data_IF_459231560383
#
_entry.id   IF_459231560383
#
_cell.length_a   1.000
_cell.length_b   1.000
_cell.length_c   1.000
_cell.angle_alpha   90.00
_cell.angle_beta   90.00
_cell.angle_gamma   90.00
#
_symmetry.space_group_name_H-M   'P 1'
#
loop_
_entity.id
_entity.type
_entity.pdbx_description
1 polymer ?
#
# COMPACT_ATOMS: atom_id res chain seq x y z
N UNK A 1 -2.51 -3.21 2.94
CA UNK A 1 -1.79 -3.29 1.68
C UNK A 1 -2.67 -2.90 0.48
N UNK A 2 -2.15 -3.03 -0.75
CA UNK A 2 -2.69 -2.32 -1.90
C UNK A 2 -1.68 -1.89 -2.96
N UNK A 3 -0.43 -2.37 -2.98
CA UNK A 3 0.53 -2.04 -4.03
C UNK A 3 1.93 -1.92 -3.44
N UNK A 4 2.15 -0.90 -2.60
CA UNK A 4 3.44 -0.72 -1.93
C UNK A 4 3.63 0.66 -1.29
N UNK A 5 2.54 1.40 -1.06
CA UNK A 5 2.57 2.86 -0.88
C UNK A 5 1.78 3.24 0.38
N UNK A 6 0.84 4.20 0.33
CA UNK A 6 0.12 4.65 1.52
C UNK A 6 -0.76 3.56 2.14
N UNK A 7 -1.39 2.72 1.30
CA UNK A 7 -2.29 1.65 1.67
C UNK A 7 -1.74 0.73 2.78
N UNK A 8 -0.52 0.19 2.66
CA UNK A 8 0.07 -0.66 3.68
C UNK A 8 0.45 0.07 4.99
#
# INVERSE_FOLDING_TARGET
HGGGWGQP
#
